data_IF_692151769754
#
_entry.id   IF_692151769754
#
_cell.length_a   1.000
_cell.length_b   1.000
_cell.length_c   1.000
_cell.angle_alpha   90.00
_cell.angle_beta   90.00
_cell.angle_gamma   90.00
#
_symmetry.space_group_name_H-M   'P 1'
#
loop_
_entity.id
_entity.type
_entity.pdbx_description
1 polymer ?
#
# COMPACT_ATOMS: atom_id res chain seq x y z
N UNK A 1 -15.12 -23.92 21.83
CA UNK A 1 -14.02 -23.30 21.98
C UNK A 1 -14.74 -22.52 22.81
N UNK A 2 -14.03 -22.13 23.73
CA UNK A 2 -14.58 -20.90 25.04
C UNK A 2 -13.80 -19.63 24.02
N UNK A 3 -14.50 -18.90 24.53
CA UNK A 3 -14.21 -17.04 24.02
C UNK A 3 -13.50 -16.68 24.82
N UNK A 4 -12.38 -16.04 24.70
CA UNK A 4 -11.21 -15.03 25.48
C UNK A 4 -11.96 -14.54 26.41
N UNK A 5 -11.31 -14.31 27.87
CA UNK A 5 -11.45 -13.48 28.68
C UNK A 5 -11.08 -11.99 27.94
N UNK A 6 -11.63 -10.77 28.98
CA UNK A 6 -11.09 -9.34 28.86
C UNK A 6 -9.79 -9.16 29.07
N UNK A 7 -9.62 -10.02 30.30
CA UNK A 7 -7.98 -9.91 30.76
C UNK A 7 -7.30 -10.43 29.49
N UNK A 8 -7.77 -12.04 29.42
CA UNK A 8 -6.68 -12.45 27.95
C UNK A 8 -6.22 -11.76 26.78
N UNK A 9 -7.29 -11.26 26.58
CA UNK A 9 -7.92 -9.77 25.40
C UNK A 9 -6.75 -8.73 25.54
N UNK A 10 -6.62 -8.32 26.93
CA UNK A 10 -5.88 -7.36 27.39
C UNK A 10 -4.10 -7.81 27.17
N UNK A 11 -3.89 -8.76 28.02
CA UNK A 11 -2.77 -8.98 27.67
C UNK A 11 -2.18 -9.78 26.66
N UNK A 12 -2.92 -10.27 25.61
CA UNK A 12 -2.31 -10.00 24.01
C UNK A 12 -2.12 -9.00 23.21
N UNK A 13 -2.97 -7.88 23.86
CA UNK A 13 -2.91 -6.48 22.97
C UNK A 13 -1.72 -6.16 23.52
N UNK A 14 -1.18 -6.01 24.98
CA UNK A 14 0.15 -5.29 25.30
C UNK A 14 1.23 -6.03 24.88
N UNK A 15 0.93 -6.90 25.02
CA UNK A 15 1.94 -8.27 24.18
C UNK A 15 2.63 -7.65 22.61
N UNK A 16 1.34 -7.54 21.96
CA UNK A 16 1.44 -7.15 20.44
C UNK A 16 2.37 -6.10 20.47
N UNK A 17 1.64 -4.91 21.16
CA UNK A 17 2.47 -3.43 20.95
C UNK A 17 3.77 -3.75 21.90
N UNK A 18 4.20 -4.47 22.86
CA UNK A 18 5.59 -4.35 23.01
C UNK A 18 6.35 -5.41 21.76
N UNK A 19 5.98 -6.11 21.12
CA UNK A 19 6.47 -6.59 19.56
C UNK A 19 6.57 -5.81 18.95
N UNK A 20 5.59 -4.58 18.29
CA UNK A 20 5.43 -3.56 17.35
C UNK A 20 7.12 -2.31 17.89
N UNK A 21 7.35 -2.01 19.51
CA UNK A 21 7.71 -1.57 19.61
C UNK A 21 9.60 -2.03 19.37
N UNK A 22 9.59 -3.29 19.84
CA UNK A 22 11.11 -4.07 19.15
C UNK A 22 11.53 -4.14 17.67
N UNK A 23 9.82 -4.36 16.55
CA UNK A 23 10.39 -3.95 15.17
C UNK A 23 10.84 -2.32 15.31
N UNK A 24 10.01 -1.54 16.19
CA UNK A 24 10.31 -0.33 15.52
C UNK A 24 11.45 0.50 15.94
N UNK A 25 12.30 -0.29 16.96
CA UNK A 25 13.64 -0.14 17.67
C UNK A 25 14.48 -1.29 16.92
N UNK A 26 14.18 -1.58 15.31
CA UNK A 26 14.93 -2.34 14.50
C UNK A 26 16.01 -3.86 15.30
N UNK A 27 14.96 -4.32 16.59
CA UNK A 27 15.65 -5.78 17.37
C UNK A 27 14.60 -6.60 16.33
N UNK A 28 15.91 -7.84 16.50
CA UNK A 28 15.26 -9.21 15.78
C UNK A 28 14.04 -9.76 16.77
N UNK A 29 12.99 -10.29 15.93
CA UNK A 29 11.75 -11.02 16.78
C UNK A 29 12.17 -12.34 16.92
N UNK A 30 11.81 -13.08 17.87
CA UNK A 30 11.95 -14.31 18.31
C UNK A 30 10.71 -15.55 17.53
N UNK A 31 11.13 -16.53 17.67
CA UNK A 31 10.37 -17.46 16.91
C UNK A 31 8.82 -17.42 17.47
N UNK A 32 8.71 -17.12 18.85
CA UNK A 32 7.45 -17.41 19.57
C UNK A 32 6.57 -15.72 19.35
N UNK A 33 7.67 -14.76 19.02
CA UNK A 33 6.77 -13.40 18.46
C UNK A 33 5.80 -13.49 16.91
N UNK A 34 7.47 -14.30 16.14
CA UNK A 34 6.95 -14.55 14.99
C UNK A 34 5.58 -15.10 14.76
N UNK A 35 5.72 -16.34 15.36
CA UNK A 35 4.16 -17.47 15.60
C UNK A 35 2.88 -16.55 16.27
N UNK A 36 3.31 -15.49 17.03
CA UNK A 36 2.00 -14.62 17.79
C UNK A 36 1.80 -13.74 16.30
N UNK A 37 2.16 -13.27 15.99
CA UNK A 37 1.87 -12.15 14.66
C UNK A 37 1.37 -12.77 13.96
N UNK A 38 1.63 -14.12 13.33
CA UNK A 38 1.17 -14.90 12.34
C UNK A 38 -0.07 -15.45 12.70
N UNK A 39 -0.52 -15.77 13.80
CA UNK A 39 -1.87 -16.41 14.63
C UNK A 39 -2.66 -15.46 14.40
N UNK A 40 -2.40 -14.13 14.19
CA UNK A 40 -3.35 -12.92 14.10
C UNK A 40 -4.08 -13.13 12.78
N UNK A 41 -3.69 -13.63 11.63
CA UNK A 41 -4.18 -14.13 10.65
C UNK A 41 -4.17 -12.78 9.59
N UNK A 42 -3.51 -12.13 9.91
CA UNK A 42 -3.26 -10.26 9.04
C UNK A 42 -2.50 -9.84 8.55
N UNK A 43 -2.51 -9.54 7.39
CA UNK A 43 -1.21 -9.00 6.11
C UNK A 43 0.06 -8.67 6.98
N UNK A 44 -0.24 -7.42 7.71
CA UNK A 44 -0.03 -6.37 8.36
C UNK A 44 1.39 -7.65 9.10
N UNK A 45 1.03 -8.14 9.94
CA UNK A 45 2.08 -8.65 11.45
C UNK A 45 2.61 -9.99 10.43
N UNK A 46 2.39 -10.50 9.15
CA UNK A 46 3.08 -11.12 8.19
C UNK A 46 4.48 -10.51 7.76
N UNK A 47 4.05 -9.10 7.10
CA UNK A 47 5.15 -8.63 6.11
C UNK A 47 5.83 -8.37 7.55
N UNK A 48 5.45 -7.99 8.69
CA UNK A 48 6.42 -7.47 9.78
C UNK A 48 7.27 -8.56 10.32
N UNK A 49 6.44 -10.14 10.07
CA UNK A 49 7.13 -11.44 10.72
C UNK A 49 8.31 -11.76 9.74
N UNK A 50 7.88 -11.56 8.61
CA UNK A 50 8.79 -12.56 7.28
C UNK A 50 8.20 -11.36 6.46
N UNK A 51 9.25 -10.47 6.06
CA UNK A 51 8.82 -9.52 5.33
C UNK A 51 9.32 -10.05 3.92
N UNK A 52 10.60 -10.52 4.04
CA UNK A 52 11.01 -11.64 2.73
C UNK A 52 9.68 -12.54 1.97
N UNK A 53 8.96 -12.99 2.09
CA UNK A 53 7.59 -13.99 2.04
C UNK A 53 6.54 -13.41 1.73
N UNK A 54 6.67 -11.78 1.55
CA UNK A 54 5.93 -11.16 0.96
C UNK A 54 5.72 -10.52 -0.31
N UNK A 55 4.46 -11.17 -1.01
CA UNK A 55 4.81 -11.43 -2.39
C UNK A 55 4.11 -9.84 -2.98
N UNK A 56 4.33 -9.87 -4.44
CA UNK A 56 4.24 -8.20 -5.43
C UNK A 56 2.69 -8.09 -4.89
N UNK A 57 1.36 -8.83 -5.05
CA UNK A 57 0.07 -8.46 -4.69
C UNK A 57 0.27 -8.09 -3.39
N UNK A 58 1.05 -8.95 -2.62
CA UNK A 58 0.76 -8.64 -0.78
C UNK A 58 1.36 -7.50 -0.51
N UNK A 59 2.10 -7.02 -1.23
CA UNK A 59 3.06 -5.62 -1.30
C UNK A 59 2.56 -4.41 -1.83
N UNK A 60 1.69 -4.62 -2.98
CA UNK A 60 0.82 -3.52 -3.24
C UNK A 60 -0.21 -3.26 -2.36
N UNK A 61 -0.99 -4.74 -1.68
CA UNK A 61 -1.82 -4.84 -0.84
C UNK A 61 -1.40 -3.53 0.47
N UNK A 62 -0.17 -4.14 0.86
CA UNK A 62 0.22 -3.11 1.76
C UNK A 62 0.55 -1.52 1.18
N UNK A 63 0.75 -1.26 0.35
CA UNK A 63 1.35 0.12 -0.05
C UNK A 63 0.13 0.85 -0.72
N UNK A 64 -0.94 0.25 -0.17
CA UNK A 64 -2.65 0.66 -0.87
C UNK A 64 -2.07 1.03 -2.44
N UNK A 65 -1.43 0.11 -2.93
CA UNK A 65 -1.13 0.11 -4.55
C UNK A 65 -2.38 -0.71 -4.85
N UNK A 66 -2.36 -0.57 -6.47
CA UNK A 66 -3.44 -1.33 -7.46
C UNK A 66 -2.73 -2.93 -7.40
N UNK A 67 -3.69 -4.04 -7.53
CA UNK A 67 -3.04 -5.27 -7.99
C UNK A 67 -1.61 -5.10 -8.95
N UNK A 68 -0.79 -5.82 -9.31
CA UNK A 68 0.68 -5.40 -9.69
C UNK A 68 0.33 -5.52 -11.64
N UNK A 69 -0.51 -6.68 -11.81
CA UNK A 69 -1.30 -6.25 -13.22
C UNK A 69 -1.75 -4.86 -14.11
N UNK A 70 -2.54 -4.18 -12.90
CA UNK A 70 -2.90 -2.96 -13.00
C UNK A 70 -1.91 -1.61 -12.83
N UNK A 71 -0.66 -2.09 -12.13
CA UNK A 71 0.13 -1.17 -11.98
C UNK A 71 0.70 -0.87 -13.29
N UNK A 72 1.42 -2.67 -13.81
CA UNK A 72 1.99 -2.37 -15.36
C UNK A 72 1.61 -1.62 -15.44
N UNK A 73 -0.09 -2.31 -16.33
CA UNK A 73 -1.04 -1.43 -17.38
C UNK A 73 -0.66 -0.20 -17.22
N UNK A 74 -0.83 0.30 -16.20
CA UNK A 74 -0.92 1.84 -15.68
C UNK A 74 0.41 2.76 -16.18
N UNK A 75 1.51 1.79 -16.03
CA UNK A 75 2.65 2.57 -16.03
C UNK A 75 3.18 2.04 -17.93
N UNK A 76 2.43 0.98 -18.64
CA UNK A 76 3.11 0.71 -19.92
C UNK A 76 1.78 1.79 -20.79
N UNK A 77 0.42 2.03 -20.00
CA UNK A 77 0.02 3.64 -20.93
C UNK A 77 0.30 4.84 -20.99
N UNK A 78 0.88 5.30 -19.49
CA UNK A 78 1.60 6.80 -19.23
C UNK A 78 3.12 6.81 -19.90
N UNK A 79 3.83 5.78 -19.91
CA UNK A 79 5.18 6.00 -20.70
C UNK A 79 5.08 5.32 -22.07
N UNK A 80 3.94 4.94 -22.69
CA UNK A 80 3.74 4.78 -24.18
C UNK A 80 4.17 3.49 -24.21
N UNK A 81 4.84 3.11 -23.57
CA UNK A 81 5.27 1.92 -23.51
C UNK A 81 6.62 1.44 -23.04
N UNK A 82 7.54 2.43 -23.08
CA UNK A 82 9.20 3.30 -22.86
C UNK A 82 9.62 1.73 -21.48
N UNK A 83 8.68 1.87 -20.89
CA UNK A 83 8.86 1.70 -19.38
C UNK A 83 7.41 0.38 -19.32
N UNK A 84 7.63 -0.65 -18.42
CA UNK A 84 6.79 -1.90 -17.84
C UNK A 84 6.71 -2.03 -16.14
N UNK A 85 7.75 -1.75 -15.81
CA UNK A 85 7.99 -1.85 -14.35
C UNK A 85 7.68 -1.08 -13.47
N UNK A 86 7.58 -0.79 -12.12
CA UNK A 86 7.96 0.14 -10.99
C UNK A 86 9.11 0.41 -10.82
N UNK A 87 10.16 -0.65 -11.09
CA UNK A 87 11.61 -0.21 -10.62
C UNK A 87 12.12 0.98 -11.75
N UNK A 88 11.64 0.28 -12.95
CA UNK A 88 12.41 1.15 -14.50
C UNK A 88 11.80 2.51 -14.22
N UNK A 89 10.89 2.85 -13.60
CA UNK A 89 9.66 4.10 -13.63
C UNK A 89 10.36 4.95 -11.90
N UNK A 90 10.99 4.12 -11.15
CA UNK A 90 11.80 4.33 -9.83
C UNK A 90 13.20 4.76 -10.33
N UNK A 91 13.92 3.88 -11.19
CA UNK A 91 14.95 4.09 -11.61
C UNK A 91 15.16 5.93 -12.24
N UNK A 92 14.07 5.75 -12.96
CA UNK A 92 14.05 7.24 -14.58
C UNK A 92 14.07 8.62 -13.36
N UNK A 93 13.23 8.24 -11.97
CA UNK A 93 12.93 9.46 -11.36
C UNK A 93 14.22 9.56 -10.46
N UNK A 94 15.01 8.73 -10.17
CA UNK A 94 15.89 8.91 -9.29
C UNK A 94 17.35 9.62 -10.22
N UNK A 95 17.27 9.21 -11.94
CA UNK A 95 18.26 9.71 -12.33
C UNK A 95 17.88 11.17 -12.76
N UNK A 96 16.78 11.85 -13.20
CA UNK A 96 16.42 12.95 -13.47
C UNK A 96 14.84 13.06 -13.58
N UNK A 97 14.55 13.67 -12.16
CA UNK A 97 12.91 13.84 -11.90
C UNK A 97 12.07 15.01 -12.67
N UNK A 98 13.06 16.03 -13.44
CA UNK A 98 12.62 16.96 -13.97
C UNK A 98 12.46 16.11 -15.71
N UNK A 99 12.79 14.87 -15.96
CA UNK A 99 12.39 14.28 -17.49
C UNK A 99 10.83 13.89 -17.52
N UNK A 100 10.74 13.60 -16.31
CA UNK A 100 9.01 12.86 -16.14
C UNK A 100 7.70 13.75 -16.95
N UNK A 101 7.40 13.23 -17.31
CA UNK A 101 5.38 13.95 -17.97
C UNK A 101 4.90 13.58 -16.30
N UNK A 102 3.75 14.99 -16.84
CA UNK A 102 2.80 15.10 -15.77
C UNK A 102 2.16 14.07 -14.92
N UNK A 103 1.72 12.67 -16.59
CA UNK A 103 1.31 11.68 -16.36
C UNK A 103 1.67 10.47 -15.23
N UNK A 104 3.65 10.62 -15.54
CA UNK A 104 4.13 9.92 -14.75
C UNK A 104 4.44 10.07 -13.19
N UNK A 105 4.60 11.44 -13.04
CA UNK A 105 4.71 11.94 -12.10
C UNK A 105 3.78 11.62 -11.04
N UNK A 106 2.18 12.09 -11.71
CA UNK A 106 1.29 11.57 -10.59
C UNK A 106 0.71 9.70 -10.33
N UNK A 107 1.36 9.43 -11.66
CA UNK A 107 1.21 7.90 -11.45
C UNK A 107 2.39 7.70 -10.29
N UNK A 108 3.41 8.32 -10.07
CA UNK A 108 4.27 7.81 -8.98
C UNK A 108 3.87 8.42 -7.37
N UNK A 109 3.53 9.51 -7.33
CA UNK A 109 2.96 9.99 -5.90
C UNK A 109 1.42 9.98 -5.86
N UNK A 110 0.88 9.20 -6.67
CA UNK A 110 -0.33 8.30 -6.57
C UNK A 110 -0.24 6.74 -6.13
N UNK A 111 0.68 6.63 -5.69
CA UNK A 111 1.18 5.16 -5.55
C UNK A 111 1.02 4.40 -6.61
N UNK A 112 1.16 4.58 -7.97
CA UNK A 112 0.76 3.65 -9.44
C UNK A 112 -0.47 3.95 -9.69
N UNK A 113 -1.46 4.83 -9.29
CA UNK A 113 -2.71 4.97 -10.11
C UNK A 113 -2.93 6.39 -10.77
N UNK A 114 -3.34 6.52 -11.80
CA UNK A 114 -4.16 7.21 -12.94
C UNK A 114 -4.60 8.60 -12.32
N UNK A 115 -4.09 9.52 -13.05
CA UNK A 115 -5.07 11.09 -12.74
C UNK A 115 -6.55 10.52 -13.39
N UNK A 116 -7.52 11.09 -12.54
CA UNK A 116 -9.14 11.33 -12.99
C UNK A 116 -10.01 10.71 -11.72
N UNK A 117 -8.79 9.49 -11.33
CA UNK A 117 -9.58 8.64 -10.12
C UNK A 117 -9.76 9.35 -8.90
N UNK A 118 -10.70 10.60 -8.35
CA UNK A 118 -10.71 11.22 -7.59
C UNK A 118 -11.13 10.42 -6.12
N UNK A 119 -11.72 9.26 -6.81
CA UNK A 119 -12.15 8.07 -5.28
C UNK A 119 -10.89 7.65 -4.81
N UNK A 120 -9.59 7.73 -5.44
CA UNK A 120 -8.37 6.79 -4.81
C UNK A 120 -8.08 8.09 -3.75
N UNK A 121 -7.94 8.88 -4.05
CA UNK A 121 -7.97 9.89 -2.65
C UNK A 121 -8.87 9.63 -1.56
N UNK A 122 -10.11 9.44 -2.07
CA UNK A 122 -10.87 8.91 -1.01
C UNK A 122 -11.22 7.53 -0.47
N UNK A 123 -10.31 6.39 -1.66
CA UNK A 123 -9.85 5.61 -0.97
C UNK A 123 -8.73 5.38 0.44
N UNK A 124 -7.90 5.82 -0.77
CA UNK A 124 -6.64 6.09 0.69
C UNK A 124 -7.39 6.51 1.75
N UNK A 125 -8.64 7.96 1.91
CA UNK A 125 -8.74 8.71 3.05
C UNK A 125 -9.42 7.58 3.70
N UNK A 126 -10.34 6.91 3.39
CA UNK A 126 -11.60 5.83 3.67
C UNK A 126 -10.88 4.83 4.12
N UNK A 127 -9.83 4.22 3.80
CA UNK A 127 -8.96 3.06 4.18
C UNK A 127 -8.28 4.10 5.25
N UNK A 128 -7.63 4.73 5.02
CA UNK A 128 -6.58 5.27 6.00
C UNK A 128 -7.73 5.73 7.48
N UNK A 129 -9.11 6.22 7.26
CA UNK A 129 -9.43 6.32 8.35
C UNK A 129 -10.39 5.23 8.62
N UNK A 130 -10.44 4.01 8.35
CA UNK A 130 -10.56 3.08 8.45
C UNK A 130 -9.01 2.01 9.32
N UNK A 131 -8.14 2.34 9.17
CA UNK A 131 -7.15 1.80 9.32
C UNK A 131 -5.85 3.01 10.10
N UNK A 132 -6.03 4.04 10.01
CA UNK A 132 -5.65 5.46 11.09
C UNK A 132 -4.90 4.73 12.07
N UNK A 133 -5.73 3.39 13.18
CA UNK A 133 -5.23 3.32 14.04
C UNK A 133 -4.85 1.77 14.65
N UNK A 134 -4.33 0.94 13.03
CA UNK A 134 -2.75 -0.02 13.80
C UNK A 134 -1.75 0.32 13.07
N UNK A 135 -1.08 0.35 14.18
CA UNK A 135 0.54 0.60 14.08
C UNK A 135 1.22 -0.24 13.32
N UNK A 136 0.81 -1.64 13.74
CA UNK A 136 1.21 -2.15 12.63
C UNK A 136 0.96 -2.40 11.24
N UNK A 137 0.46 -1.69 10.59
CA UNK A 137 0.16 -1.51 8.99
C UNK A 137 1.44 -0.29 8.60
N UNK A 138 1.37 0.74 9.50
CA UNK A 138 2.27 1.70 8.95
C UNK A 138 3.65 1.24 9.04
N UNK A 139 4.33 0.32 10.48
CA UNK A 139 5.36 -0.51 9.85
C UNK A 139 5.15 -1.42 8.81
N UNK A 140 4.69 -2.09 8.58
CA UNK A 140 5.04 -3.02 7.40
C UNK A 140 4.59 -2.69 6.06
N UNK A 141 3.88 -0.99 6.45
CA UNK A 141 4.27 -0.07 4.78
C UNK A 141 5.65 0.35 4.65
N UNK A 142 6.32 0.92 6.19
CA UNK A 142 7.30 0.81 5.79
C UNK A 142 8.66 -0.16 5.28
N UNK A 143 8.22 -1.63 6.21
CA UNK A 143 8.89 -2.17 6.01
C UNK A 143 9.36 -3.10 4.79
N UNK A 144 8.22 -2.86 3.99
CA UNK A 144 7.85 -3.58 2.65
C UNK A 144 8.17 -2.43 1.16
N UNK A 145 8.90 -1.15 2.07
CA UNK A 145 8.83 0.10 0.74
C UNK A 145 10.45 0.39 1.12
N UNK A 146 11.15 0.11 -0.34
CA UNK A 146 12.37 -0.05 0.01
C UNK A 146 13.13 1.66 0.02
N UNK A 147 14.38 1.65 0.32
CA UNK A 147 14.64 3.31 0.37
C UNK A 147 14.92 3.98 -0.82
N UNK A 148 15.13 3.10 -1.71
CA UNK A 148 14.94 3.56 -3.34
C UNK A 148 13.77 4.33 -3.93
N UNK A 149 12.32 3.05 -3.23
CA UNK A 149 11.24 3.67 -3.46
C UNK A 149 10.80 4.81 -2.82
N UNK A 150 10.88 5.14 -1.38
CA UNK A 150 10.65 5.78 -0.69
C UNK A 150 11.54 7.23 -1.62
N UNK A 151 12.69 7.26 -2.14
CA UNK A 151 13.59 8.21 -2.26
C UNK A 151 12.45 8.77 -3.39
N UNK A 152 12.17 7.86 -4.92
CA UNK A 152 11.75 8.23 -5.92
C UNK A 152 10.02 8.73 -5.37
N UNK A 153 9.50 8.18 -4.69
CA UNK A 153 8.35 9.15 -4.23
C UNK A 153 8.40 10.68 -3.67
N UNK A 154 9.46 10.52 -2.81
CA UNK A 154 9.93 12.23 -2.69
C UNK A 154 10.28 12.75 -3.75
N UNK A 155 11.24 12.47 -4.10
CA UNK A 155 11.33 13.21 -5.31
C UNK A 155 10.50 13.69 -6.00
N UNK A 156 10.01 12.36 -7.28
CA UNK A 156 8.57 13.08 -7.85
C UNK A 156 7.37 13.91 -7.09
N UNK A 157 7.26 13.62 -5.54
CA UNK A 157 6.79 14.56 -4.83
C UNK A 157 6.84 16.16 -4.86
N UNK A 158 8.59 16.15 -4.79
CA UNK A 158 9.12 17.44 -5.08
C UNK A 158 8.96 18.34 -6.44
N UNK A 159 9.18 17.58 -7.63
CA UNK A 159 9.00 17.76 -8.87
C UNK A 159 7.74 17.91 -9.50
N UNK A 160 6.48 17.74 -9.03
CA UNK A 160 4.81 17.54 -8.97
C UNK A 160 4.54 19.28 -8.05
N UNK A 161 5.38 19.23 -7.07
CA UNK A 161 5.04 20.53 -6.61
C UNK A 161 6.09 21.79 -6.94
N UNK A 162 6.30 21.74 -7.53
CA UNK A 162 7.14 22.85 -8.30
C UNK A 162 6.15 24.12 -8.71
N UNK A 163 6.60 25.49 -8.29
CA UNK A 163 5.97 26.54 -8.70
C UNK A 163 5.21 26.50 -10.22
N UNK A 164 6.21 25.96 -11.06
CA UNK A 164 6.40 26.24 -12.71
C UNK A 164 5.30 24.54 -13.52
N UNK A 165 5.11 23.83 -12.87
CA UNK A 165 4.49 22.92 -12.62
C UNK A 165 2.83 23.07 -12.25
N UNK A 166 2.98 23.82 -10.97
CA UNK A 166 1.89 24.29 -10.72
C UNK A 166 1.24 25.11 -11.72
N UNK A 167 1.55 26.07 -12.40
CA UNK A 167 1.03 27.68 -13.40
C UNK A 167 1.21 26.75 -14.41
N UNK A 168 1.74 25.86 -14.89
CA UNK A 168 1.34 24.74 -16.02
C UNK A 168 0.34 24.07 -16.35
N UNK A 169 0.08 23.38 -14.76
CA UNK A 169 -1.32 22.60 -14.38
C UNK A 169 -2.78 23.89 -14.40
N UNK A 170 -2.44 25.11 -13.73
CA UNK A 170 -3.38 25.77 -14.31
C UNK A 170 -3.83 26.55 -15.51
N UNK A 171 -2.59 27.05 -16.25
CA UNK A 171 -2.82 27.45 -17.46
C UNK A 171 -3.17 25.99 -18.83
N UNK A 172 -2.86 24.63 -18.63
CA UNK A 172 -3.23 24.20 -19.28
C UNK A 172 -5.48 24.20 -19.47
N UNK A 173 -5.48 24.00 -17.26
CA UNK A 173 -6.49 23.86 -17.42
C UNK A 173 -7.45 25.24 -17.90
N UNK A 174 -7.23 26.29 -17.65
CA UNK A 174 -7.59 27.54 -18.21
C UNK A 174 -7.80 27.69 -19.57
N UNK A 175 -6.73 26.82 -20.22
CA UNK A 175 -6.82 27.02 -21.83
C UNK A 175 -7.74 26.19 -22.07
N UNK A 176 -7.99 25.22 -21.69
CA UNK A 176 -8.96 23.63 -22.03
C UNK A 176 -10.50 24.24 -21.72
N UNK A 177 -10.59 24.98 -20.41
CA UNK A 177 -11.78 25.47 -20.15
C UNK A 177 -11.80 26.88 -20.72
N UNK A 178 -11.38 27.92 -21.17
CA UNK A 178 -11.68 29.00 -22.22
C UNK A 178 -12.00 28.71 -23.98
N UNK A 179 -11.23 27.37 -24.02
CA UNK A 179 -11.93 26.92 -25.77
C UNK A 179 -13.57 26.47 -25.61
N UNK A 180 -14.17 26.41 -24.42
CA UNK A 180 -15.85 26.21 -24.22
C UNK A 180 -16.11 27.05 -24.33
N UNK A 181 -17.16 27.35 -25.26
CA UNK A 181 -17.44 28.59 -25.59
C UNK A 181 -18.50 28.53 -25.11
N UNK A 182 -19.40 27.81 -24.51
CA UNK A 182 -20.92 27.78 -23.94
C UNK A 182 -20.82 27.06 -23.00
N UNK A 183 -21.99 27.56 -22.12
CA UNK A 183 -22.29 26.81 -21.03
C UNK A 183 -22.78 25.03 -21.15
N UNK A 184 -23.17 24.61 -21.97
CA UNK A 184 -23.28 23.06 -22.32
C UNK A 184 -21.68 22.39 -22.76
N UNK A 185 -21.44 23.25 -23.31
CA UNK A 185 -19.51 22.28 -23.17
C UNK A 185 -19.01 22.30 -21.57
N UNK A 186 -19.05 23.27 -20.89
CA UNK A 186 -18.41 22.83 -19.56
C UNK A 186 -18.88 22.17 -19.00
N UNK A 187 -20.53 22.09 -18.87
CA UNK A 187 -21.44 21.47 -18.40
C UNK A 187 -21.07 19.92 -18.61
N UNK A 188 -20.61 19.22 -19.85
CA UNK A 188 -20.34 18.58 -20.64
C UNK A 188 -19.11 17.46 -20.25
N UNK A 189 -17.60 18.15 -19.80
CA UNK A 189 -16.56 18.50 -19.65
C UNK A 189 -16.93 18.37 -17.84
N UNK A 190 -17.32 19.18 -17.36
CA UNK A 190 -17.73 18.57 -15.85
C UNK A 190 -18.45 16.98 -15.56
N UNK A 191 -19.48 16.94 -16.69
CA UNK A 191 -20.50 15.28 -16.31
C UNK A 191 -19.07 14.38 -16.67
N UNK A 192 -18.20 14.63 -17.92
CA UNK A 192 -17.38 13.45 -18.18
C UNK A 192 -16.67 13.14 -16.92
N UNK A 193 -15.59 14.26 -16.09
CA UNK A 193 -15.09 14.47 -15.08
C UNK A 193 -15.97 13.78 -13.99
N UNK A 194 -17.29 14.03 -13.99
CA UNK A 194 -17.80 12.91 -13.01
C UNK A 194 -18.22 11.74 -13.33
N UNK A 195 -18.36 11.32 -14.55
CA UNK A 195 -18.67 9.95 -15.17
C UNK A 195 -16.98 8.99 -15.09
N UNK A 196 -16.17 9.43 -14.96
CA UNK A 196 -14.80 8.83 -15.09
C UNK A 196 -14.37 8.49 -13.82
N UNK A 197 -15.02 9.49 -12.67
CA UNK A 197 -15.43 9.08 -10.81
C UNK A 197 -16.25 7.87 -11.01
N UNK A 198 -17.48 8.10 -11.47
CA UNK A 198 -18.19 6.77 -11.55
C UNK A 198 -17.81 5.95 -11.69
N UNK A 199 -17.37 5.39 -13.00
CA UNK A 199 -16.46 3.92 -13.05
C UNK A 199 -15.28 3.92 -12.64
N UNK A 200 -14.51 4.80 -12.26
CA UNK A 200 -13.65 4.20 -10.76
C UNK A 200 -14.05 3.69 -9.51
N UNK A 201 -15.57 3.89 -9.28
CA UNK A 201 -15.49 3.42 -8.18
C UNK A 201 -16.33 1.83 -8.39
N UNK A 202 -16.70 1.77 -10.03
CA UNK A 202 -16.94 0.25 -9.89
C UNK A 202 -15.71 -0.99 -10.08
N UNK A 203 -14.70 -0.15 -10.34
CA UNK A 203 -13.36 -0.74 -10.10
C UNK A 203 -12.95 -1.08 -8.77
N UNK A 204 -13.68 -0.28 -8.06
CA UNK A 204 -13.04 -0.05 -6.67
C UNK A 204 -13.81 -1.69 -5.44
N UNK A 205 -15.02 -1.82 -6.45
CA UNK A 205 -15.77 -3.40 -5.87
C UNK A 205 -15.64 -4.07 -6.82
N UNK A 206 -14.51 -4.43 -7.86
CA UNK A 206 -14.18 -5.42 -8.09
C UNK A 206 -12.59 -5.69 -7.43
N UNK A 207 -11.82 -4.67 -6.99
CA UNK A 207 -10.80 -4.38 -5.81
C UNK A 207 -11.20 -5.04 -4.40
N UNK A 208 -12.38 -4.49 -3.87
CA UNK A 208 -12.41 -5.34 -2.69
C UNK A 208 -13.33 -6.64 -2.84
N UNK A 209 -13.41 -7.53 -3.75
CA UNK A 209 -13.40 -8.65 -4.58
C UNK A 209 -12.45 -9.45 -4.66
N UNK A 210 -11.24 -9.00 -5.23
CA UNK A 210 -10.05 -9.31 -5.30
C UNK A 210 -9.10 -9.41 -4.30
N UNK A 211 -9.43 -8.35 -3.28
CA UNK A 211 -9.08 -8.05 -1.75
C UNK A 211 -9.54 -9.09 -0.70
N UNK A 212 -11.19 -9.90 -0.96
CA UNK A 212 -11.13 -10.62 -0.29
C UNK A 212 -10.74 -12.09 -0.19
N UNK A 213 -10.09 -12.28 -1.98
CA UNK A 213 -10.14 -13.38 -2.18
C UNK A 213 -8.13 -13.72 -1.53
N UNK A 214 -7.52 -12.66 -1.94
CA UNK A 214 -6.45 -12.45 -1.00
C UNK A 214 -5.89 -12.67 0.26
N UNK A 215 -7.61 -12.44 1.05
CA UNK A 215 -7.37 -12.48 2.43
C UNK A 215 -7.75 -14.10 2.48
N UNK A 216 -8.20 -14.48 1.60
CA UNK A 216 -8.27 -16.24 2.24
C UNK A 216 -7.02 -16.68 1.85
N UNK A 217 -6.58 -16.17 0.62
CA UNK A 217 -5.03 -17.03 0.60
C UNK A 217 -4.12 -16.78 1.45
N UNK A 218 -4.22 -15.58 1.93
CA UNK A 218 -3.45 -15.32 3.08
C UNK A 218 -3.49 -15.82 4.82
N UNK A 219 -4.54 -16.14 4.88
CA UNK A 219 -5.18 -17.17 6.21
C UNK A 219 -4.72 -17.82 6.07
N UNK A 220 -5.17 -19.26 4.61
CA UNK A 220 -4.39 -20.18 4.51
C UNK A 220 -3.19 -20.54 4.47
N UNK A 221 -1.96 -19.70 3.69
CA UNK A 221 -0.87 -19.49 4.41
C UNK A 221 -0.21 -19.23 5.73
N UNK A 222 -0.36 -18.05 5.90
CA UNK A 222 -0.31 -17.72 7.43
C UNK A 222 -0.29 -19.26 8.64
N UNK A 223 -1.89 -20.00 8.17
CA UNK A 223 -1.73 -21.10 9.05
C UNK A 223 -0.98 -22.49 8.54
N UNK A 224 -0.73 -22.41 7.19
CA UNK A 224 0.88 -23.48 7.02
C UNK A 224 1.51 -23.24 7.59
N UNK A 225 2.31 -22.02 7.49
CA UNK A 225 3.53 -21.24 8.32
C UNK A 225 3.32 -21.37 9.59
N UNK A 226 2.11 -21.50 10.23
CA UNK A 226 2.26 -21.26 11.80
C UNK A 226 2.06 -23.28 11.96
N UNK A 227 1.55 -23.79 11.29
CA UNK A 227 1.87 -25.53 11.50
C UNK A 227 2.88 -25.89 11.01
N UNK A 228 4.12 -25.67 10.17
CA UNK A 228 5.13 -25.82 9.77
C UNK A 228 6.09 -25.20 10.66
N UNK A 229 5.95 -24.27 11.30
CA UNK A 229 7.27 -23.82 12.03
C UNK A 229 7.01 -25.02 13.65
N UNK A 230 8.93 -25.37 13.58
CA UNK A 230 9.26 -26.18 14.07
C UNK A 230 8.92 -26.00 15.72
N UNK A 231 8.00 -26.68 16.45
CA UNK A 231 7.26 -26.53 17.84
C UNK A 231 8.87 -26.63 18.81
N UNK A 232 10.26 -27.50 18.33
CA UNK A 232 10.92 -27.53 19.67
C UNK A 232 12.47 -27.23 18.74
N UNK A 233 12.85 -26.39 17.88
CA UNK A 233 13.93 -26.03 17.15
C UNK A 233 14.31 -24.70 17.38
N UNK A 234 14.56 -24.46 18.63
CA UNK A 234 14.64 -23.10 18.99
C UNK A 234 15.44 -23.33 20.52
N UNK A 235 17.13 -23.50 20.94
CA UNK A 235 17.49 -23.85 22.21
C UNK A 235 17.22 -22.59 23.28
N UNK A 236 16.27 -21.74 22.54
CA UNK A 236 15.95 -20.54 23.95
C UNK A 236 14.50 -21.36 24.65
N UNK A 237 14.15 -22.49 24.17
CA UNK A 237 12.71 -22.76 24.93
C UNK A 237 12.86 -23.89 25.65
N UNK A 238 14.41 -24.25 25.63
CA UNK A 238 14.85 -24.99 27.39
C UNK A 238 14.15 -24.38 28.24
N UNK A 239 14.53 -23.32 28.84
CA UNK A 239 14.57 -22.11 29.87
C UNK A 239 13.15 -21.92 30.37
N UNK A 240 12.02 -22.66 29.65
CA UNK A 240 10.79 -22.21 30.58
C UNK A 240 9.47 -23.22 30.75
N UNK A 241 10.11 -24.15 30.91
CA UNK A 241 9.64 -25.55 31.17
C UNK A 241 9.47 -25.69 32.15
N UNK A 242 10.22 -25.37 33.26
CA UNK A 242 10.27 -25.73 35.02
C UNK A 242 9.67 -24.09 35.60
N UNK A 243 8.69 -23.51 35.06
CA UNK A 243 7.45 -23.28 36.10
C UNK A 243 6.11 -23.69 35.75
N UNK A 244 5.95 -24.87 36.37
CA UNK A 244 4.81 -25.70 36.79
C UNK A 244 4.40 -25.95 38.07
#
# INVERSE_FOLDING_TARGET
MASPSKEELAQAVAYRDTILTKIESNQSLTCSEKRFLLRTGSLPYKALAFPESITPAQRNRIRYSPPPDIVKANIIKVTDGQLSTPEELYAKVLRDPGSLGPEELTLIVRNMFLPGSTHEALARRRWQNKTSGSKAWNMAFNRVTTEQEAEAHRAAAREEMRPEREEEKRRDYLEKVGKLETSEERESYHARERMMAEQAGERLKEWEEYDKILEKEVKAEMKRMADEMPQGECDCCAGLQEAK
#
